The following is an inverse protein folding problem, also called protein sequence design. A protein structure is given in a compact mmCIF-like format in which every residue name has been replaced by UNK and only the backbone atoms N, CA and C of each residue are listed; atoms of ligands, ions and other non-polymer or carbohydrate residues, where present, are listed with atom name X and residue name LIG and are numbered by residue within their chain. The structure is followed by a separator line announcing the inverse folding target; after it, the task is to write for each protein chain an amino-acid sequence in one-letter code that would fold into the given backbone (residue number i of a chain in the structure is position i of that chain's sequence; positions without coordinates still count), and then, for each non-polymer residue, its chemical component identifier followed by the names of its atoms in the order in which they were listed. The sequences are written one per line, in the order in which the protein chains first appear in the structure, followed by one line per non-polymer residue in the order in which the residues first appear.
data_IF_312971480804
#
_entry.id   IF_312971480804
#
_cell.length_a   1.000
_cell.length_b   1.000
_cell.length_c   1.000
_cell.angle_alpha   90.00
_cell.angle_beta   90.00
_cell.angle_gamma   90.00
#
_symmetry.space_group_name_H-M   'P 1'
#
loop_
_entity.id
_entity.type
_entity.pdbx_description
1 polymer ?
#
# COMPACT_ATOMS: atom_id res chain seq x y z
N UNK A 1 12.20 26.88 12.39
CA UNK A 1 13.37 26.41 10.89
C UNK A 1 12.27 25.27 10.66
N UNK A 2 12.35 25.39 8.90
CA UNK A 2 10.85 24.48 7.92
C UNK A 2 12.03 23.64 7.78
N UNK A 3 11.74 22.10 8.24
CA UNK A 3 12.42 21.12 8.01
C UNK A 3 12.06 20.37 6.36
N UNK A 4 12.79 20.15 5.37
CA UNK A 4 12.73 20.01 4.14
C UNK A 4 13.17 18.99 3.54
N UNK A 5 13.75 18.13 5.07
CA UNK A 5 14.70 16.94 4.70
C UNK A 5 13.52 15.47 4.55
N UNK A 6 13.12 14.12 3.33
CA UNK A 6 12.53 13.94 3.32
C UNK A 6 13.09 12.30 3.06
N UNK A 7 12.17 10.84 2.76
CA UNK A 7 12.94 9.93 2.60
C UNK A 7 12.44 9.91 1.23
N UNK A 8 13.59 9.48 0.43
CA UNK A 8 13.45 8.96 -0.72
C UNK A 8 13.34 7.50 -1.13
N UNK A 9 12.16 6.86 -2.32
CA UNK A 9 12.26 5.31 -2.41
C UNK A 9 12.60 4.94 -3.59
N UNK A 10 13.69 4.20 -3.78
CA UNK A 10 13.66 3.77 -5.55
C UNK A 10 12.91 3.48 -6.09
N UNK A 11 11.32 2.94 -5.56
CA UNK A 11 10.07 2.39 -6.28
C UNK A 11 9.27 1.78 -5.40
N UNK A 12 7.88 1.66 -5.42
CA UNK A 12 6.66 1.02 -4.96
C UNK A 12 7.20 -0.03 -3.80
N UNK A 13 7.85 -0.52 -4.26
CA UNK A 13 8.40 -1.89 -3.67
C UNK A 13 9.32 -1.58 -2.24
N UNK A 14 10.53 -0.52 -2.75
CA UNK A 14 11.11 -0.55 -1.50
C UNK A 14 10.57 0.48 -0.03
N UNK A 15 10.15 -0.10 1.29
CA UNK A 15 9.81 -0.07 1.77
C UNK A 15 10.82 0.42 3.19
N UNK A 16 12.02 0.37 2.80
CA UNK A 16 13.39 0.40 4.28
C UNK A 16 14.45 1.33 3.43
N UNK A 17 14.26 1.91 2.43
CA UNK A 17 14.72 2.93 2.04
C UNK A 17 15.25 3.76 3.29
N UNK A 18 17.18 3.90 2.91
CA UNK A 18 17.57 5.01 4.15
C UNK A 18 18.25 6.00 2.91
N UNK A 19 17.53 6.16 2.04
CA UNK A 19 17.77 7.78 1.55
C UNK A 19 17.31 8.90 1.33
N UNK A 20 18.07 9.65 2.25
CA UNK A 20 16.88 11.05 2.56
C UNK A 20 17.81 12.32 1.97
N UNK A 21 16.50 12.88 0.97
CA UNK A 21 17.01 14.29 0.64
C UNK A 21 16.25 15.61 1.20
N UNK A 22 17.08 16.47 0.78
CA UNK A 22 16.36 18.13 1.11
C UNK A 22 15.25 18.33 -0.24
N UNK A 23 13.89 18.44 0.02
CA UNK A 23 13.27 19.08 -1.03
C UNK A 23 13.34 19.46 -2.19
N UNK A 24 14.60 20.32 -2.26
CA UNK A 24 14.75 21.55 -3.47
C UNK A 24 15.51 20.03 -4.42
N UNK A 25 16.37 19.31 -3.60
CA UNK A 25 17.18 18.62 -4.99
C UNK A 25 16.26 17.55 -5.23
N UNK A 26 15.06 17.07 -4.35
CA UNK A 26 13.89 16.32 -5.56
C UNK A 26 13.51 17.78 -6.33
N UNK A 27 12.85 18.42 -6.70
CA UNK A 27 12.53 19.65 -7.51
C UNK A 27 13.79 19.85 -8.59
N UNK A 28 14.89 19.93 -8.20
CA UNK A 28 16.16 19.70 -9.53
C UNK A 28 15.80 17.96 -9.81
N UNK A 29 15.66 17.14 -9.41
CA UNK A 29 15.60 15.83 -10.46
C UNK A 29 14.35 15.48 -10.83
N UNK A 30 12.82 16.43 -10.56
CA UNK A 30 11.93 16.44 -11.59
C UNK A 30 11.91 17.18 -12.87
N UNK A 31 12.98 18.51 -12.34
CA UNK A 31 12.87 19.33 -13.21
C UNK A 31 13.77 18.70 -14.44
N UNK A 32 14.43 18.13 -14.36
CA UNK A 32 16.26 17.78 -15.24
C UNK A 32 16.63 16.83 -15.03
N UNK A 33 16.68 15.30 -14.47
CA UNK A 33 16.89 14.25 -14.37
C UNK A 33 16.53 13.62 -15.28
N UNK A 34 17.67 13.23 -16.23
CA UNK A 34 17.20 12.78 -17.75
C UNK A 34 16.75 10.85 -17.41
N UNK A 35 17.14 10.33 -15.92
CA UNK A 35 16.76 8.79 -15.74
C UNK A 35 14.94 9.22 -15.87
N UNK A 36 14.89 9.56 -14.28
CA UNK A 36 13.58 10.16 -14.63
C UNK A 36 12.76 10.48 -15.38
N UNK A 37 12.85 11.54 -16.43
CA UNK A 37 12.22 11.70 -17.81
C UNK A 37 12.20 10.48 -18.54
N UNK A 38 13.44 9.72 -18.62
CA UNK A 38 13.04 8.55 -19.69
C UNK A 38 11.90 7.34 -18.78
N UNK A 39 11.96 7.55 -17.69
CA UNK A 39 10.95 5.94 -16.69
C UNK A 39 10.14 6.87 -16.82
N UNK A 40 9.37 8.22 -16.82
CA UNK A 40 8.14 9.42 -16.80
C UNK A 40 7.64 8.83 -18.34
N UNK A 41 8.40 9.41 -19.40
CA UNK A 41 8.15 8.75 -21.09
C UNK A 41 7.53 7.30 -21.03
N UNK A 42 8.29 6.45 -20.63
CA UNK A 42 7.86 4.63 -20.22
C UNK A 42 6.28 4.97 -20.19
N UNK A 43 6.08 5.70 -18.45
CA UNK A 43 5.19 5.33 -18.30
C UNK A 43 3.59 6.27 -19.03
N UNK A 44 4.20 7.28 -19.30
CA UNK A 44 3.42 8.24 -20.35
C UNK A 44 2.48 7.02 -21.57
N UNK A 45 3.71 6.71 -22.03
CA UNK A 45 3.65 5.76 -23.40
C UNK A 45 2.45 4.69 -23.54
N UNK A 46 2.12 4.12 -22.16
CA UNK A 46 1.44 2.80 -21.88
C UNK A 46 -0.23 3.33 -21.90
N UNK A 47 -0.42 2.51 -22.70
CA UNK A 47 -2.46 2.68 -23.37
C UNK A 47 -2.97 1.13 -22.58
N UNK A 48 -2.64 0.89 -21.77
CA UNK A 48 -3.13 -0.20 -21.42
C UNK A 48 -3.35 0.07 -19.51
N UNK A 49 -4.30 -0.18 -18.81
CA UNK A 49 -4.06 0.72 -17.41
C UNK A 49 -3.50 -0.31 -16.71
N UNK A 50 -2.88 -1.80 -16.70
CA UNK A 50 -2.54 -2.45 -16.25
C UNK A 50 -0.79 -2.33 -16.63
N UNK A 51 -0.71 -1.83 -17.51
CA UNK A 51 1.07 -1.57 -18.17
C UNK A 51 1.03 -0.44 -17.35
N UNK A 52 0.51 0.51 -17.54
CA UNK A 52 0.75 1.91 -17.01
C UNK A 52 0.97 1.60 -15.63
N UNK A 53 0.29 0.95 -14.49
CA UNK A 53 0.08 0.68 -13.19
C UNK A 53 1.85 -0.03 -13.03
N UNK A 54 2.12 -0.94 -13.92
CA UNK A 54 3.24 -2.03 -13.90
C UNK A 54 4.63 -0.90 -14.05
N UNK A 55 4.33 0.15 -14.73
CA UNK A 55 5.65 1.10 -15.14
C UNK A 55 5.44 1.73 -14.54
N UNK A 56 4.48 2.84 -13.49
CA UNK A 56 4.32 3.77 -12.98
C UNK A 56 5.16 3.11 -11.33
N UNK A 57 4.98 2.27 -10.79
CA UNK A 57 5.66 1.35 -9.52
C UNK A 57 6.76 1.05 -9.76
N UNK A 58 7.59 1.45 -11.10
CA UNK A 58 9.11 1.23 -10.91
C UNK A 58 9.66 3.36 -10.95
N UNK A 59 9.04 3.90 -10.84
CA UNK A 59 8.75 5.26 -10.59
C UNK A 59 9.72 5.84 -8.84
N UNK A 60 10.81 6.32 -8.45
CA UNK A 60 11.05 6.51 -7.50
C UNK A 60 9.80 7.67 -7.02
N UNK A 61 9.47 7.50 -5.39
CA UNK A 61 8.78 8.08 -4.64
C UNK A 61 9.57 8.62 -3.79
N UNK A 62 8.48 9.59 -3.39
CA UNK A 62 9.05 10.68 -1.96
C UNK A 62 8.18 10.31 -0.59
N UNK A 63 8.65 10.38 0.77
CA UNK A 63 7.70 10.35 1.28
C UNK A 63 7.40 11.82 2.54
N UNK A 64 6.59 12.88 1.84
CA UNK A 64 7.18 14.48 1.80
C UNK A 64 7.20 14.45 3.41
N UNK A 65 6.29 14.16 4.15
CA UNK A 65 6.04 14.40 5.62
C UNK A 65 7.16 14.40 6.20
N UNK A 66 8.03 13.17 6.06
CA UNK A 66 9.42 13.25 6.91
C UNK A 66 10.61 11.96 6.21
N UNK A 67 11.35 11.66 7.34
CA UNK A 67 12.45 10.52 7.28
C UNK A 67 11.34 9.28 8.19
N UNK A 68 11.17 8.19 7.61
CA UNK A 68 10.99 6.73 7.73
C UNK A 68 12.01 6.16 7.85
N UNK A 69 11.43 5.33 9.17
CA UNK A 69 12.79 4.01 8.97
C UNK A 69 11.98 2.63 8.20
N UNK A 70 10.84 2.43 8.46
CA UNK A 70 9.99 1.93 7.43
C UNK A 70 8.55 2.50 7.14
N UNK A 71 8.40 2.65 5.36
CA UNK A 71 7.56 3.27 5.28
C UNK A 71 5.70 2.76 5.66
N UNK A 72 5.04 3.23 6.32
CA UNK A 72 3.97 3.11 7.09
C UNK A 72 3.37 4.26 8.12
N UNK A 73 2.32 4.03 8.47
CA UNK A 73 1.48 4.71 9.43
C UNK A 73 1.95 4.88 11.06
N UNK A 74 2.83 3.58 11.58
CA UNK A 74 2.90 3.98 12.90
C UNK A 74 4.29 4.78 13.24
N UNK A 75 3.78 5.70 14.37
CA UNK A 75 4.75 6.62 14.45
C UNK A 75 6.13 6.77 14.85
N UNK A 76 6.15 5.39 15.69
CA UNK A 76 7.66 5.01 16.03
C UNK A 76 8.60 5.12 14.88
N UNK A 77 7.85 4.56 13.71
CA UNK A 77 8.38 4.47 12.25
C UNK A 77 8.96 5.84 11.84
N UNK A 78 8.67 7.09 12.26
CA UNK A 78 9.01 8.48 11.71
C UNK A 78 9.83 8.90 12.56
N UNK A 79 11.22 9.05 12.44
CA UNK A 79 12.75 9.42 12.81
C UNK A 79 12.61 11.34 13.14
N UNK A 80 11.91 11.45 11.93
CA UNK A 80 11.67 13.16 11.79
C UNK A 80 10.53 13.64 11.08
N UNK A 81 9.60 14.32 11.60
CA UNK A 81 8.83 14.84 10.85
C UNK A 81 9.62 16.58 9.71
N UNK A 82 8.82 16.75 8.86
CA UNK A 82 9.12 17.73 7.67
C UNK A 82 7.91 18.50 7.36
N UNK A 83 8.33 19.68 7.33
CA UNK A 83 7.30 20.54 6.72
C UNK A 83 6.65 21.05 5.83
N UNK A 84 6.88 19.88 5.00
CA UNK A 84 6.45 19.77 3.73
C UNK A 84 5.32 18.81 3.52
N UNK A 85 3.87 19.28 2.92
CA UNK A 85 2.30 18.77 2.81
C UNK A 85 2.68 18.43 1.29
N UNK A 86 2.08 17.58 0.48
CA UNK A 86 2.16 17.69 -0.45
C UNK A 86 0.94 17.20 -0.86
N UNK A 87 0.22 17.70 -1.71
CA UNK A 87 -1.21 17.77 -2.07
C UNK A 87 -1.34 16.97 -3.75
N UNK A 88 -2.09 16.44 -3.76
CA UNK A 88 -2.62 15.66 -5.31
C UNK A 88 -3.79 16.22 -5.42
N UNK A 89 -3.69 16.34 -7.11
CA UNK A 89 -5.18 16.91 -7.80
C UNK A 89 -5.25 15.88 -9.13
N UNK A 90 -5.99 14.88 -8.58
CA UNK A 90 -6.34 14.37 -10.30
C UNK A 90 -8.08 14.26 -10.48
N UNK A 91 -7.91 13.30 -11.77
CA UNK A 91 -9.71 13.12 -12.15
C UNK A 91 -9.62 14.47 -12.87
N UNK A 92 -9.13 15.06 -13.43
CA UNK A 92 -9.16 16.11 -14.37
C UNK A 92 -9.45 15.50 -15.74
N UNK A 93 -10.52 16.46 -16.29
CA UNK A 93 -11.39 16.00 -17.78
C UNK A 93 -10.49 15.62 -19.26
N UNK A 94 -9.22 16.35 -18.72
CA UNK A 94 -8.23 16.53 -19.55
C UNK A 94 -7.26 17.12 -19.51
N UNK A 95 -5.69 17.11 -19.84
CA UNK A 95 -4.70 18.05 -19.70
C UNK A 95 -4.83 19.62 -19.31
N UNK A 96 -5.34 19.92 -20.53
CA UNK A 96 -5.48 21.09 -20.67
C UNK A 96 -6.10 21.79 -18.94
N UNK A 97 -7.43 20.70 -19.11
CA UNK A 97 -8.25 21.22 -17.77
C UNK A 97 -7.43 21.43 -16.61
N UNK A 98 -6.16 19.99 -16.20
CA UNK A 98 -4.85 19.87 -15.48
C UNK A 98 -3.97 21.13 -15.30
N UNK A 99 -3.73 21.51 -16.75
CA UNK A 99 -2.97 22.82 -16.98
C UNK A 99 -3.45 23.98 -16.78
N UNK A 100 -4.83 24.05 -16.93
CA UNK A 100 -5.11 25.65 -15.67
C UNK A 100 -5.50 25.66 -14.58
N UNK A 101 -5.61 24.63 -13.86
CA UNK A 101 -5.46 24.48 -13.11
C UNK A 101 -4.03 24.88 -12.17
N UNK A 102 -3.34 24.43 -12.67
CA UNK A 102 -1.55 24.32 -12.62
C UNK A 102 -1.18 25.72 -12.10
N UNK A 103 -1.66 26.39 -13.62
CA UNK A 103 -1.53 28.44 -13.51
C UNK A 103 -2.26 28.83 -12.63
N UNK A 104 -3.71 28.59 -12.18
CA UNK A 104 -4.40 29.04 -11.23
C UNK A 104 -3.31 28.84 -9.65
N UNK A 105 -3.03 27.57 -9.40
CA UNK A 105 -2.11 27.28 -8.26
C UNK A 105 -0.95 28.37 -8.17
N UNK A 106 -0.06 28.19 -9.82
CA UNK A 106 0.93 29.16 -9.90
C UNK A 106 0.81 30.81 -9.82
N UNK A 107 -0.43 31.28 -9.37
CA UNK A 107 -1.11 32.68 -10.04
C UNK A 107 -1.01 32.76 -8.41
N UNK A 108 -1.69 32.28 -7.39
CA UNK A 108 -1.80 31.94 -6.75
C UNK A 108 -1.00 31.20 -4.98
N UNK A 109 0.20 31.04 -6.05
CA UNK A 109 1.16 30.22 -4.85
C UNK A 109 1.46 30.80 -3.80
N UNK A 110 1.50 31.83 -3.26
CA UNK A 110 1.82 32.42 -1.86
C UNK A 110 0.64 32.57 -0.68
N UNK A 111 -0.70 33.20 -0.97
CA UNK A 111 -1.97 33.10 -0.15
C UNK A 111 -1.90 31.59 -0.06
N UNK A 112 -1.71 30.28 -1.38
CA UNK A 112 -1.66 29.46 -0.56
C UNK A 112 -0.61 28.51 -0.14
N UNK A 113 0.53 29.15 0.28
CA UNK A 113 1.68 28.93 0.81
C UNK A 113 2.47 27.63 -0.03
N UNK A 114 2.47 27.52 -0.97
CA UNK A 114 2.65 26.70 -2.20
C UNK A 114 4.15 26.89 -2.60
N UNK A 115 5.13 26.30 -2.28
CA UNK A 115 6.47 26.04 -2.43
C UNK A 115 7.03 25.43 -4.12
N UNK A 116 6.02 24.46 -4.41
CA UNK A 116 6.01 23.76 -5.94
C UNK A 116 5.07 23.60 -6.33
N UNK A 117 4.76 23.37 -7.52
CA UNK A 117 3.61 22.79 -8.13
C UNK A 117 4.17 22.08 -9.78
N UNK A 118 3.79 20.98 -10.20
CA UNK A 118 4.26 19.94 -10.73
C UNK A 118 3.27 18.86 -11.68
N UNK A 119 3.33 18.20 -12.84
CA UNK A 119 2.20 17.39 -13.56
C UNK A 119 2.47 16.12 -12.60
N UNK A 120 1.41 15.30 -12.28
CA UNK A 120 1.92 13.89 -12.00
C UNK A 120 2.23 13.12 -13.18
N UNK A 121 2.53 11.73 -12.78
CA UNK A 121 3.54 11.05 -13.91
C UNK A 121 2.60 10.45 -14.77
N UNK A 122 1.03 10.53 -15.22
CA UNK A 122 0.06 10.32 -16.24
C UNK A 122 -0.13 11.11 -16.75
N UNK A 123 0.66 12.82 -16.65
CA UNK A 123 0.43 13.87 -17.34
C UNK A 123 -1.37 14.28 -16.72
N UNK A 124 -1.91 14.20 -16.18
CA UNK A 124 -3.90 14.23 -15.86
C UNK A 124 -4.03 14.89 -15.05
N UNK A 125 -3.08 15.13 -13.50
CA UNK A 125 -3.02 15.57 -12.74
C UNK A 125 -2.13 16.37 -12.13
N UNK A 126 -2.44 17.13 -11.16
CA UNK A 126 -1.58 18.34 -10.56
C UNK A 126 -1.23 18.21 -9.20
N UNK A 127 0.24 18.13 -9.25
CA UNK A 127 0.78 17.96 -7.34
C UNK A 127 1.38 19.52 -6.92
N UNK A 128 0.71 19.52 -5.54
CA UNK A 128 1.45 20.71 -5.29
C UNK A 128 1.90 20.97 -3.84
N UNK A 129 3.44 20.71 -3.17
CA UNK A 129 4.21 21.32 -2.43
C UNK A 129 4.08 22.83 -1.58
N UNK A 130 2.85 22.41 -0.06
CA UNK A 130 3.00 23.46 0.29
C UNK A 130 3.84 23.51 1.61
N UNK A 131 4.16 24.72 2.14
CA UNK A 131 5.16 24.21 3.79
C UNK A 131 3.90 24.90 4.80
N UNK A 132 4.43 24.29 6.02
CA UNK A 132 3.51 24.47 7.49
C UNK A 132 4.54 24.39 8.45
N UNK A 133 3.77 25.00 9.49
CA UNK A 133 4.52 25.10 10.67
C UNK A 133 4.28 24.40 11.68
N UNK A 134 2.78 23.34 11.72
CA UNK A 134 3.25 22.27 12.70
C UNK A 134 4.41 21.33 12.73
N UNK A 135 4.43 21.37 14.12
CA UNK A 135 5.27 20.68 14.68
C UNK A 135 5.05 19.13 15.52
N UNK A 136 4.00 18.89 15.45
CA UNK A 136 3.46 17.70 15.70
C UNK A 136 2.75 16.84 14.60
N UNK A 137 3.68 15.46 14.58
CA UNK A 137 3.48 14.82 13.33
C UNK A 137 1.50 14.03 13.60
N UNK A 138 1.41 13.99 14.77
CA UNK A 138 -0.12 13.61 15.29
C UNK A 138 -1.40 14.10 14.85
N UNK A 139 -0.82 15.41 14.17
CA UNK A 139 -1.73 16.64 13.65
C UNK A 139 -1.59 16.65 12.26
N UNK A 140 -1.05 15.92 11.67
CA UNK A 140 -1.10 15.79 10.47
C UNK A 140 -1.96 15.30 9.24
N UNK A 141 -2.82 14.29 9.82
CA UNK A 141 -4.54 14.60 9.55
C UNK A 141 -5.28 16.57 9.76
N UNK A 142 -4.83 16.69 10.93
CA UNK A 142 -5.80 17.75 10.82
C UNK A 142 -5.34 18.50 10.06
N UNK A 143 -3.98 18.85 9.72
CA UNK A 143 -3.58 19.82 8.94
C UNK A 143 -4.02 19.59 7.22
N UNK A 144 -4.01 17.74 7.10
CA UNK A 144 -4.60 17.87 5.49
C UNK A 144 -6.14 18.69 5.98
N UNK A 145 -6.91 18.10 6.62
CA UNK A 145 -8.18 18.46 6.24
C UNK A 145 -8.57 19.74 6.33
N UNK A 146 -7.86 20.69 7.64
CA UNK A 146 -7.81 21.95 7.64
C UNK A 146 -7.44 22.80 6.02
N UNK A 147 -6.24 22.33 5.34
CA UNK A 147 -5.80 22.88 3.77
C UNK A 147 -6.87 22.87 3.12
N UNK A 148 -7.78 21.62 2.99
CA UNK A 148 -8.84 20.98 2.36
C UNK A 148 -9.66 21.79 2.27
N UNK A 149 -10.37 22.11 4.01
CA UNK A 149 -11.78 23.17 3.89
C UNK A 149 -11.37 24.56 4.08
N UNK A 150 -10.30 25.06 4.47
CA UNK A 150 -10.16 26.44 4.06
C UNK A 150 -9.41 26.99 2.79
N UNK A 151 -8.52 26.11 2.45
CA UNK A 151 -7.80 26.59 0.70
C UNK A 151 -8.31 26.02 -0.25
N UNK A 152 -9.19 24.80 -0.12
CA UNK A 152 -9.71 24.80 -1.29
C UNK A 152 -11.31 23.64 -1.17
N UNK A 153 -11.88 25.19 -0.81
CA UNK A 153 -13.50 24.70 -0.47
C UNK A 153 -13.87 24.46 -1.98
N UNK A 154 -14.98 22.92 -2.14
CA UNK A 154 -15.33 23.04 -3.72
C UNK A 154 -14.77 22.61 -4.43
N UNK A 155 -12.90 22.60 -4.05
CA UNK A 155 -12.10 21.44 -4.89
C UNK A 155 -12.41 19.90 -5.17
N UNK A 156 -13.24 19.38 -6.60
CA UNK A 156 -13.64 18.14 -6.59
C UNK A 156 -12.26 17.26 -6.83
N UNK A 157 -11.19 17.86 -7.46
CA UNK A 157 -9.80 17.36 -7.77
C UNK A 157 -8.99 17.04 -6.85
N UNK A 158 -9.24 17.46 -5.75
CA UNK A 158 -8.38 17.62 -4.54
C UNK A 158 -8.39 15.74 -3.85
N UNK A 159 -7.54 15.28 -4.28
CA UNK A 159 -7.84 13.79 -3.59
C UNK A 159 -7.63 13.90 -2.23
N UNK A 160 -8.84 13.20 -1.64
CA UNK A 160 -8.89 13.22 0.17
C UNK A 160 -8.33 12.12 0.39
N UNK A 161 -7.86 11.41 -0.27
CA UNK A 161 -6.77 9.95 0.09
C UNK A 161 -5.71 10.22 0.35
N UNK A 162 -4.76 11.05 0.22
CA UNK A 162 -3.43 11.57 0.29
C UNK A 162 -3.38 11.99 2.18
N UNK A 163 -4.04 11.74 3.18
CA UNK A 163 -3.58 12.58 4.64
C UNK A 163 -3.20 11.16 5.54
N UNK A 164 -2.55 10.08 4.94
CA UNK A 164 -1.80 9.50 5.66
C UNK A 164 -0.18 9.58 5.99
N UNK A 165 0.36 10.02 7.42
CA UNK A 165 1.72 10.75 7.15
C UNK A 165 2.35 9.98 6.71
N UNK A 166 2.71 8.40 6.36
CA UNK A 166 3.72 7.78 5.64
C UNK A 166 3.06 7.74 4.49
N UNK A 167 2.14 8.79 3.49
CA UNK A 167 1.53 8.50 2.43
C UNK A 167 2.75 8.99 1.38
N UNK A 168 3.03 8.40 0.49
CA UNK A 168 4.19 8.43 -0.68
C UNK A 168 3.11 8.95 -1.89
N UNK A 169 4.66 9.94 -2.81
CA UNK A 169 4.44 10.05 -3.88
C UNK A 169 5.01 9.87 -4.77
N UNK A 170 4.89 9.18 -5.81
CA UNK A 170 5.78 8.84 -7.08
C UNK A 170 6.20 10.46 -8.08
N UNK A 171 7.61 10.23 -8.34
CA UNK A 171 8.31 11.37 -8.73
C UNK A 171 8.19 11.40 -10.22
N UNK A 172 7.55 12.32 -11.10
CA UNK A 172 8.09 12.48 -12.47
C UNK A 172 8.52 13.36 -12.79
N UNK A 173 9.61 13.08 -14.01
CA UNK A 173 9.05 14.57 -14.76
C UNK A 173 8.45 15.36 -15.09
N UNK A 174 8.81 16.66 -14.87
CA UNK A 174 8.16 17.53 -15.05
C UNK A 174 9.23 19.17 -15.09
N UNK A 175 9.90 19.32 -16.61
CA UNK A 175 10.38 20.43 -16.92
C UNK A 175 10.10 21.61 -17.08
N UNK A 176 8.85 21.86 -16.65
CA UNK A 176 8.05 23.38 -16.52
C UNK A 176 6.95 22.98 -15.06
N UNK A 177 8.12 22.10 -14.08
CA UNK A 177 8.09 22.65 -12.40
C UNK A 177 7.62 23.82 -12.19
N UNK A 178 7.42 24.60 -11.69
CA UNK A 178 6.82 25.56 -10.76
C UNK A 178 8.21 25.70 -9.44
N UNK A 179 8.81 26.45 -9.29
CA UNK A 179 9.40 26.49 -7.62
C UNK A 179 8.90 27.74 -7.63
N UNK A 180 8.44 28.46 -6.46
CA UNK A 180 7.96 29.48 -6.21
C UNK A 180 9.74 30.59 -6.32
N UNK A 181 9.41 31.26 -6.62
CA UNK A 181 10.91 32.56 -6.90
C UNK A 181 11.06 32.81 -5.35
N UNK A 182 9.88 33.29 -3.98
CA UNK A 182 9.90 33.90 -2.86
C UNK A 182 10.18 32.56 -1.89
N UNK A 183 10.09 30.80 -2.30
CA UNK A 183 10.43 29.90 -1.44
C UNK A 183 11.23 30.10 -0.36
N UNK A 184 12.45 31.14 -0.44
CA UNK A 184 12.94 30.74 1.32
C UNK A 184 12.31 31.82 1.72
N UNK A 185 11.67 32.74 1.58
CA UNK A 185 11.06 34.00 2.58
C UNK A 185 9.21 33.54 2.24
N UNK A 186 9.16 32.39 2.09
CA UNK A 186 7.45 32.33 1.82
C UNK A 186 6.74 31.73 3.70
N UNK A 187 6.11 32.48 3.76
CA UNK A 187 5.30 32.58 4.95
C UNK A 187 4.72 30.70 5.06
N UNK A 188 5.20 29.61 5.68
CA UNK A 188 4.33 28.71 5.81
C UNK A 188 2.87 28.77 6.21
N UNK A 189 1.96 28.20 5.91
CA UNK A 189 0.86 28.00 6.73
C UNK A 189 0.48 27.77 7.69
N UNK A 190 0.16 28.32 8.60
CA UNK A 190 0.21 28.36 10.16
C UNK A 190 -1.11 27.40 10.70
N UNK A 191 -0.74 26.52 11.56
CA UNK A 191 -1.25 25.98 11.67
C UNK A 191 -1.85 25.92 13.69
N UNK A 192 -3.23 25.59 13.88
CA UNK A 192 -3.64 25.58 15.34
C UNK A 192 -4.58 24.02 14.89
N UNK A 193 -4.63 23.36 16.06
CA UNK A 193 -5.14 22.38 16.16
C UNK A 193 -6.85 22.92 15.98
N UNK A 194 -7.36 22.19 14.97
CA UNK A 194 -8.80 22.38 14.84
C UNK A 194 -9.76 21.11 15.64
N UNK A 195 -10.43 21.32 16.59
CA UNK A 195 -11.17 20.08 17.51
C UNK A 195 -12.37 19.54 16.32
N UNK A 196 -12.37 20.58 15.58
CA UNK A 196 -14.07 20.25 14.62
C UNK A 196 -13.53 19.02 13.72
N UNK A 197 -12.68 19.18 13.19
CA UNK A 197 -12.12 18.07 12.60
C UNK A 197 -12.09 16.74 13.09
N UNK A 198 -12.48 15.71 12.86
CA UNK A 198 -13.08 14.27 13.44
C UNK A 198 -11.23 13.81 13.41
N UNK A 199 -11.34 13.20 14.25
CA UNK A 199 -10.04 12.64 14.29
C UNK A 199 -9.86 11.13 13.04
N UNK A 200 -8.83 10.63 12.31
CA UNK A 200 -8.74 9.66 11.39
C UNK A 200 -9.67 8.38 12.01
N UNK A 201 -10.17 8.09 10.92
CA UNK A 201 -10.92 6.92 11.85
C UNK A 201 -9.70 5.87 12.00
N UNK A 202 -9.66 5.15 13.14
CA UNK A 202 -8.50 4.00 13.37
C UNK A 202 -8.58 3.00 12.17
N UNK A 203 -7.50 3.06 11.15
CA UNK A 203 -7.32 2.08 10.45
C UNK A 203 -7.49 0.78 11.27
N UNK A 204 -9.33 0.35 11.20
CA UNK A 204 -9.81 -1.27 11.97
C UNK A 204 -9.80 -1.58 10.60
N UNK A 205 -8.69 -2.41 10.24
CA UNK A 205 -8.83 -3.66 8.88
C UNK A 205 -10.48 -4.52 9.52
N UNK A 206 -10.85 -4.13 10.92
CA UNK A 206 -12.20 -5.17 10.82
C UNK A 206 -12.95 -3.80 10.25
N UNK A 207 -13.51 -4.49 8.60
CA UNK A 207 -14.86 -4.52 8.18
C UNK A 207 -15.40 -5.43 8.25
N UNK A 208 -15.82 -5.97 9.27
CA UNK A 208 -16.08 -7.98 9.45
C UNK A 208 -15.67 -8.69 10.91
N UNK A 209 -16.80 -7.86 11.93
CA UNK A 209 -17.03 -7.94 13.29
C UNK A 209 -16.05 -7.67 13.80
N UNK A 210 -16.08 -6.80 14.71
CA UNK A 210 -15.79 -6.43 16.17
C UNK A 210 -15.48 -7.52 17.20
N UNK A 211 -14.53 -8.78 16.90
CA UNK A 211 -14.16 -9.78 17.99
C UNK A 211 -12.97 -10.00 17.91
N UNK A 212 -11.97 -9.89 19.06
CA UNK A 212 -10.76 -9.91 18.60
C UNK A 212 -9.81 -11.60 18.52
N UNK A 213 -11.49 -12.27 18.55
CA UNK A 213 -11.54 -13.66 18.06
C UNK A 213 -12.51 -13.98 16.80
N UNK A 214 -11.93 -15.05 15.78
CA UNK A 214 -12.48 -15.15 15.13
C UNK A 214 -13.57 -16.58 15.79
N UNK A 215 -15.05 -16.66 15.39
CA UNK A 215 -15.60 -18.40 16.73
C UNK A 215 -16.44 -19.08 15.44
N UNK A 216 -15.92 -20.25 14.75
CA UNK A 216 -16.43 -21.18 14.18
C UNK A 216 -17.91 -21.08 14.41
N UNK A 217 -19.09 -21.58 13.74
CA UNK A 217 -20.17 -22.27 14.34
C UNK A 217 -20.24 -23.37 14.39
N UNK A 218 -21.17 -24.09 15.26
CA UNK A 218 -20.74 -25.25 15.72
C UNK A 218 -21.39 -26.25 14.09
N UNK A 219 -22.16 -25.83 13.07
CA UNK A 219 -22.28 -26.09 11.48
C UNK A 219 -20.45 -26.15 10.91
N UNK A 220 -20.17 -25.04 10.87
CA UNK A 220 -18.62 -25.05 10.37
C UNK A 220 -17.44 -25.88 10.91
N UNK A 221 -17.39 -26.22 12.39
CA UNK A 221 -17.06 -27.06 13.09
C UNK A 221 -17.01 -28.96 12.34
N UNK A 222 -18.83 -29.25 12.70
CA UNK A 222 -19.08 -30.28 12.10
C UNK A 222 -18.30 -30.67 10.78
N UNK A 223 -19.01 -29.53 9.93
CA UNK A 223 -18.25 -29.83 8.22
C UNK A 223 -16.27 -29.91 8.42
N UNK A 224 -15.66 -29.18 9.16
CA UNK A 224 -14.40 -29.90 9.45
C UNK A 224 -14.09 -30.47 10.15
N UNK A 225 -14.73 -31.37 10.92
CA UNK A 225 -14.86 -32.48 11.76
C UNK A 225 -15.08 -34.00 10.48
N UNK A 226 -15.97 -33.65 9.51
CA UNK A 226 -15.84 -34.51 8.25
C UNK A 226 -15.11 -34.37 7.37
N UNK A 227 -14.44 -33.30 7.28
CA UNK A 227 -13.29 -32.96 6.07
C UNK A 227 -11.78 -33.88 6.56
N UNK A 228 -12.05 -33.90 8.11
CA UNK A 228 -10.50 -34.18 9.14
C UNK A 228 -10.62 -35.67 8.40
N UNK A 229 -11.76 -36.75 8.36
CA UNK A 229 -11.75 -37.71 8.07
C UNK A 229 -11.16 -38.67 6.81
N UNK A 230 -11.14 -37.54 5.84
CA UNK A 230 -10.54 -37.52 4.73
C UNK A 230 -8.96 -37.36 4.64
N UNK A 231 -8.62 -35.98 5.07
CA UNK A 231 -8.03 -35.25 4.96
C UNK A 231 -7.68 -34.59 6.25
N UNK A 232 -6.50 -34.63 7.30
CA UNK A 232 -6.48 -33.84 8.22
C UNK A 232 -5.55 -32.22 8.12
N UNK A 233 -5.82 -31.93 8.54
CA UNK A 233 -5.49 -29.84 7.90
C UNK A 233 -4.31 -29.63 8.12
N UNK A 234 -3.59 -30.13 9.38
CA UNK A 234 -1.85 -29.90 9.54
C UNK A 234 -1.80 -30.53 8.32
N UNK A 235 -1.66 -31.87 7.78
CA UNK A 235 -1.39 -32.10 6.66
C UNK A 235 -1.56 -31.78 5.25
N UNK A 236 -2.92 -31.18 5.00
CA UNK A 236 -3.70 -30.12 3.99
C UNK A 236 -2.67 -29.14 4.00
N UNK A 237 -2.63 -28.45 4.52
CA UNK A 237 -1.82 -26.95 5.29
C UNK A 237 0.07 -27.58 4.65
N UNK A 238 0.49 -28.53 5.00
CA UNK A 238 1.98 -28.76 4.71
C UNK A 238 1.87 -28.98 3.17
N UNK A 239 0.79 -29.72 2.40
CA UNK A 239 0.73 -29.97 0.97
C UNK A 239 0.53 -28.74 -0.03
N UNK A 240 -0.86 -27.78 0.68
CA UNK A 240 -0.86 -26.42 -0.04
C UNK A 240 0.49 -25.55 -0.23
N UNK A 241 1.36 -25.22 1.31
CA UNK A 241 2.51 -24.42 1.41
C UNK A 241 3.78 -24.99 0.89
N UNK A 242 3.81 -26.29 0.69
CA UNK A 242 5.01 -26.75 -0.73
C UNK A 242 4.55 -26.00 -1.59
N UNK A 243 3.04 -25.99 -2.50
CA UNK A 243 2.80 -25.74 -3.44
C UNK A 243 3.05 -24.15 -3.67
N UNK A 244 2.68 -23.33 -2.73
CA UNK A 244 2.34 -22.09 -2.68
C UNK A 244 4.51 -21.58 -2.82
N UNK A 245 5.17 -22.20 -2.06
CA UNK A 245 6.31 -21.69 -1.09
C UNK A 245 7.34 -22.18 -3.22
N UNK A 246 7.08 -23.15 -4.07
CA UNK A 246 7.24 -23.31 -5.21
C UNK A 246 6.48 -22.47 -6.25
N UNK A 247 5.42 -22.32 -5.99
CA UNK A 247 5.01 -21.27 -7.01
C UNK A 247 4.94 -19.66 -6.67
N UNK A 248 5.60 -19.09 -5.87
CA UNK A 248 5.29 -17.71 -5.41
C UNK A 248 6.79 -18.10 -3.89
N UNK A 249 8.08 -18.06 -4.66
CA UNK A 249 8.89 -17.88 -3.94
C UNK A 249 9.47 -16.71 -3.39
N UNK A 250 8.93 -15.40 -3.93
CA UNK A 250 9.13 -14.16 -3.21
C UNK A 250 8.25 -14.03 -2.13
N UNK A 251 7.45 -14.83 -1.80
CA UNK A 251 5.68 -14.36 -1.00
C UNK A 251 6.38 -14.34 0.78
N UNK A 252 7.43 -14.83 1.23
CA UNK A 252 7.74 -14.47 1.97
C UNK A 252 8.89 -12.35 2.21
N UNK A 253 9.30 -12.09 0.53
CA UNK A 253 9.78 -11.00 0.70
C UNK A 253 9.28 -9.49 1.06
N UNK A 254 10.19 -8.68 1.86
CA UNK A 254 9.40 -7.57 2.32
C UNK A 254 8.35 -6.48 0.80
N UNK A 255 7.28 -6.20 1.38
CA UNK A 255 6.39 -6.11 0.54
C UNK A 255 5.20 -7.14 -0.16
N UNK A 256 5.52 -8.14 -0.32
CA UNK A 256 5.02 -9.51 -0.73
C UNK A 256 4.09 -9.91 0.28
N UNK A 257 4.66 -9.98 1.49
CA UNK A 257 4.06 -10.96 3.01
C UNK A 257 2.93 -10.52 2.85
N UNK A 258 2.56 -9.24 3.09
CA UNK A 258 0.57 -8.81 3.62
C UNK A 258 -0.10 -9.18 2.77
N UNK A 259 0.25 -9.19 1.37
CA UNK A 259 -0.86 -10.00 0.51
C UNK A 259 -0.44 -11.44 0.38
N UNK A 260 0.40 -12.05 0.72
CA UNK A 260 0.51 -13.35 1.18
C UNK A 260 -0.10 -13.80 1.80
N UNK A 261 -0.34 -12.96 3.02
CA UNK A 261 -0.97 -13.84 4.07
C UNK A 261 -2.61 -13.62 3.66
N UNK A 262 -2.44 -12.61 3.22
CA UNK A 262 -4.12 -12.29 3.02
C UNK A 262 -4.63 -12.92 2.01
N UNK A 263 -3.67 -14.02 0.90
CA UNK A 263 -4.10 -14.71 -0.05
C UNK A 263 -4.25 -16.02 0.49
N UNK A 264 -3.37 -16.85 1.52
CA UNK A 264 -3.03 -17.95 2.15
C UNK A 264 -4.20 -18.06 2.89
N UNK A 265 -4.55 -17.20 4.04
CA UNK A 265 -5.83 -17.42 4.65
C UNK A 265 -7.43 -16.93 4.05
N UNK A 266 -7.28 -17.00 2.92
CA UNK A 266 -8.19 -16.73 2.00
C UNK A 266 -8.98 -18.48 1.73
N UNK A 267 -7.53 -18.91 1.05
CA UNK A 267 -7.71 -20.37 0.58
C UNK A 267 -8.04 -21.43 1.56
N UNK A 268 -7.57 -21.09 2.70
CA UNK A 268 -7.22 -21.75 3.68
C UNK A 268 -8.42 -21.91 4.40
N UNK A 269 -9.56 -20.71 4.30
CA UNK A 269 -10.57 -20.60 4.71
C UNK A 269 -11.90 -21.88 3.76
N UNK A 270 -11.21 -21.63 2.32
CA UNK A 270 -12.12 -22.17 1.24
C UNK A 270 -11.64 -23.29 1.38
N UNK A 271 -10.55 -23.78 1.92
CA UNK A 271 -10.26 -25.29 2.09
C UNK A 271 -10.90 -25.43 3.25
N UNK A 272 -11.72 -24.95 3.99
CA UNK A 272 -12.47 -25.39 5.62
C UNK A 272 -11.36 -25.74 6.29
N UNK A 273 -10.18 -25.52 6.76
CA UNK A 273 -9.13 -25.13 7.41
C UNK A 273 -9.99 -24.46 8.78
N UNK A 274 -10.01 -24.68 9.69
CA UNK A 274 -10.33 -24.32 11.20
C UNK A 274 -9.33 -22.85 11.41
N UNK A 275 -10.12 -21.78 11.83
CA UNK A 275 -9.17 -20.68 12.28
C UNK A 275 -7.74 -20.25 13.00
N UNK A 276 -8.07 -21.26 14.10
CA UNK A 276 -6.53 -21.72 15.06
C UNK A 276 -5.28 -21.94 14.30
N UNK A 277 -6.19 -23.37 13.63
CA UNK A 277 -4.94 -23.99 12.67
C UNK A 277 -4.69 -23.11 11.43
N UNK A 278 -5.06 -22.45 10.86
CA UNK A 278 -4.76 -21.35 9.95
C UNK A 278 -3.39 -20.18 10.83
N UNK A 279 -4.77 -19.57 11.71
CA UNK A 279 -3.54 -19.02 12.31
C UNK A 279 -2.09 -18.97 13.03
N UNK A 280 -2.44 -20.63 14.02
CA UNK A 280 -1.46 -21.11 14.09
C UNK A 280 0.35 -20.97 12.93
N UNK A 281 -0.66 -22.07 11.58
CA UNK A 281 0.33 -21.59 10.21
C UNK A 281 0.75 -20.81 9.99
N UNK A 282 0.09 -19.38 9.85
CA UNK A 282 0.32 -18.27 9.46
C UNK A 282 1.56 -17.17 9.97
N UNK A 283 0.95 -17.67 11.44
CA UNK A 283 2.02 -17.10 12.30
C UNK A 283 3.16 -17.68 12.40
N UNK A 284 3.12 -19.01 12.39
CA UNK A 284 4.47 -19.44 12.22
C UNK A 284 5.52 -19.10 11.22
N UNK A 285 4.72 -18.94 10.30
CA UNK A 285 5.63 -19.05 8.52
C UNK A 285 5.83 -17.70 8.94
N UNK A 286 4.68 -16.31 9.03
CA UNK A 286 5.02 -14.67 8.47
C UNK A 286 5.62 -14.97 9.48
N UNK A 287 5.53 -15.00 10.93
CA UNK A 287 5.81 -14.04 12.22
C UNK A 287 7.54 -13.94 12.16
N UNK A 288 8.25 -15.40 11.74
CA UNK A 288 9.56 -15.66 11.25
C UNK A 288 10.22 -14.52 10.27
N UNK A 289 9.18 -14.10 9.57
CA UNK A 289 9.50 -12.67 8.56
C UNK A 289 9.02 -11.49 9.33
N UNK A 290 8.81 -11.12 10.35
CA UNK A 290 8.80 -10.02 10.98
C UNK A 290 7.47 -9.25 10.72
N UNK A 291 6.38 -9.77 10.66
CA UNK A 291 5.15 -9.26 10.68
C UNK A 291 4.79 -9.69 12.32
N UNK A 292 4.40 -9.09 12.92
CA UNK A 292 3.86 -9.18 14.49
C UNK A 292 2.69 -9.75 14.36
N UNK A 293 2.45 -11.00 15.38
CA UNK A 293 1.17 -11.87 15.52
C UNK A 293 0.03 -11.14 15.65
N UNK A 294 0.05 -10.14 16.10
CA UNK A 294 -1.33 -9.10 16.10
C UNK A 294 -1.79 -8.63 14.87
N UNK A 295 -1.30 -8.35 13.81
CA UNK A 295 -1.17 -8.11 12.25
C UNK A 295 -1.85 -9.04 11.87
N UNK A 296 -1.06 -10.44 11.93
CA UNK A 296 -1.36 -11.58 11.27
C UNK A 296 -3.03 -11.56 11.44
N UNK A 297 -3.19 -11.97 12.81
CA UNK A 297 -4.39 -12.36 13.63
C UNK A 297 -5.54 -11.37 12.92
N UNK A 298 -5.27 -9.97 12.90
CA UNK A 298 -6.07 -9.49 12.16
C UNK A 298 -6.49 -9.50 10.73
N UNK A 299 -5.43 -9.88 9.81
CA UNK A 299 -5.59 -10.05 8.66
C UNK A 299 -5.90 -11.73 8.35
N UNK A 300 -6.03 -12.41 9.11
CA UNK A 300 -6.49 -13.45 9.22
C UNK A 300 -8.43 -13.23 9.44
N UNK A 301 -8.52 -13.17 10.67
CA UNK A 301 -10.21 -12.97 11.26
C UNK A 301 -10.85 -11.96 10.21
N UNK A 302 -9.92 -11.13 9.55
CA UNK A 302 -11.12 -10.51 8.60
C UNK A 302 -10.95 -11.51 7.06
N UNK A 303 -10.28 -12.12 6.82
CA UNK A 303 -10.36 -13.00 5.68
C UNK A 303 -11.43 -13.57 5.88
N UNK A 304 -11.46 -14.53 7.11
CA UNK A 304 -12.19 -15.64 8.06
C UNK A 304 -13.94 -14.65 7.44
N UNK A 305 -14.33 -13.61 8.00
CA UNK A 305 -15.31 -13.31 7.89
C UNK A 305 -15.70 -13.20 6.61
N UNK A 306 -14.76 -12.67 5.81
CA UNK A 306 -15.28 -11.84 4.38
C UNK A 306 -15.60 -13.53 3.52
N UNK A 307 -15.02 -14.51 3.90
CA UNK A 307 -14.84 -15.49 2.91
C UNK A 307 -16.01 -17.06 3.39
N UNK A 308 -16.35 -16.59 4.64
CA UNK A 308 -17.22 -17.60 5.72
C UNK A 308 -18.02 -18.38 4.89
N UNK A 309 -19.18 -18.00 4.34
CA UNK A 309 -19.91 -18.39 3.74
C UNK A 309 -19.75 -19.68 2.63
N UNK A 310 -18.27 -19.42 2.30
CA UNK A 310 -17.66 -20.52 1.48
C UNK A 310 -16.80 -21.09 2.27
N UNK A 311 -16.69 -21.01 3.40
CA UNK A 311 -15.72 -22.03 3.66
C UNK A 311 -16.39 -23.38 3.53
N UNK A 312 -15.20 -24.32 3.14
CA UNK A 312 -14.83 -25.57 2.95
C UNK A 312 -15.03 -26.05 1.37
N UNK A 313 -15.55 -24.49 0.55
CA UNK A 313 -16.23 -24.84 -0.66
C UNK A 313 -15.30 -25.64 -1.68
N UNK A 314 -14.00 -25.30 -1.40
CA UNK A 314 -12.70 -25.66 -2.35
C UNK A 314 -12.37 -27.12 -1.75
N UNK A 315 -12.38 -27.79 -0.74
CA UNK A 315 -11.77 -28.68 -0.21
C UNK A 315 -11.98 -29.98 -0.66
N UNK A 316 -13.01 -30.59 -1.75
CA UNK A 316 -13.04 -31.80 -2.10
C UNK A 316 -12.54 -31.67 -3.28
N UNK A 317 -12.41 -29.84 -3.91
CA UNK A 317 -11.96 -29.98 -5.89
C UNK A 317 -10.40 -30.21 -5.06
N UNK A 318 -10.03 -29.55 -3.93
CA UNK A 318 -8.42 -29.63 -4.04
C UNK A 318 -7.95 -31.45 -3.78
N UNK A 319 -9.08 -31.87 -2.72
CA UNK A 319 -8.68 -33.77 -2.05
C UNK A 319 -8.31 -34.03 -3.54
N UNK A 320 -9.52 -33.60 -4.44
CA UNK A 320 -9.62 -34.53 -5.76
C UNK A 320 -8.34 -34.34 -6.76
N UNK A 321 -7.94 -33.36 -6.49
CA UNK A 321 -6.51 -32.94 -7.51
C UNK A 321 -5.04 -34.07 -6.59
N UNK A 322 -4.84 -33.73 -5.27
CA UNK A 322 -4.35 -34.66 -4.57
C UNK A 322 -4.46 -35.99 -5.23
N UNK A 323 -5.86 -36.64 -5.13
CA UNK A 323 -5.49 -38.05 -5.19
C UNK A 323 -5.27 -38.16 -6.95
N UNK A 324 -5.79 -37.22 -7.87
CA UNK A 324 -5.06 -37.36 -9.21
C UNK A 324 -3.60 -37.60 -9.35
N UNK A 325 -3.11 -36.73 -8.64
CA UNK A 325 -1.62 -36.59 -8.63
C UNK A 325 -0.80 -37.66 -7.91
N UNK A 326 -1.41 -38.71 -6.79
CA UNK A 326 -0.88 -40.10 -6.62
C UNK A 326 -1.03 -40.94 -7.67
N UNK A 327 -2.20 -40.86 -8.39
CA UNK A 327 -3.14 -42.09 -9.37
C UNK A 327 -1.30 -41.68 -10.44
N UNK A 328 -1.09 -40.90 -10.77
CA UNK A 328 -0.23 -40.09 -12.25
C UNK A 328 1.17 -40.30 -11.32
N UNK A 329 1.48 -40.28 -10.20
CA UNK A 329 2.93 -40.74 -9.80
C UNK A 329 2.92 -42.18 -9.67
N UNK A 330 1.95 -42.88 -9.51
CA UNK A 330 2.15 -44.75 -9.53
C UNK A 330 2.03 -44.71 -10.54
N UNK A 331 1.63 -43.96 -11.42
CA UNK A 331 1.15 -44.85 -13.61
C UNK A 331 2.84 -44.64 -13.92
N UNK A 332 3.70 -43.39 -13.23
CA UNK A 332 4.72 -43.27 -14.25
C UNK A 332 5.55 -44.30 -13.41
N UNK A 333 5.82 -44.45 -11.90
CA UNK A 333 6.68 -45.62 -11.02
C UNK A 333 6.23 -46.91 -12.11
N UNK A 334 5.33 -47.21 -12.09
CA UNK A 334 4.85 -48.57 -13.07
C UNK A 334 5.64 -48.34 -14.50
N UNK A 335 5.41 -47.54 -15.21
CA UNK A 335 6.23 -47.11 -16.42
C UNK A 335 7.60 -47.29 -16.48
N UNK A 336 8.44 -46.86 -15.30
CA UNK A 336 9.74 -47.07 -15.17
C UNK A 336 10.14 -48.18 -14.57
N UNK A 337 9.81 -49.01 -13.65
CA UNK A 337 9.85 -50.29 -13.24
C UNK A 337 10.42 -51.08 -14.35
N UNK A 338 11.96 -51.20 -14.71
CA UNK A 338 12.28 -52.94 -15.92
C UNK A 338 11.23 -54.01 -15.30
N UNK A 339 10.75 -54.48 -16.02
CA UNK A 339 10.17 -55.95 -16.14
C UNK A 339 11.65 -57.00 -15.65
N UNK A 340 11.76 -57.22 -14.29
CA UNK A 340 12.75 -58.48 -14.12
C UNK A 340 11.89 -59.68 -15.13
#
# INVERSE_FOLDING_TARGET
MINKNISYYHNSSDSRSRIYYNFDHILELIASDTKLSRQTDIVRMQTTEKAYKEEKHRLPMIAPSGIFDYRNDDPTNLRRYSNILVLDFDDFKSHEAASEFKERLILYANPLHLYAVWFSPGNKGVKAAMIHDNTNPDHHYNLFWQVKQRLYPGTEEFDKSCHNLSRTFFLSSDPKVYVNPKKDTLLPYHFEYDPSIPKPAVKSYNKGGSSGSFIHTPEEIERNTGFQRLWKDKTLINYVDKRWRKEYPDSYEDGNRHRSILSRAKWLCLYGVLYDAALEYLTGTFGRHGIPEDDIRGMVINNYNANRESFGASRMELYGKKEQGVVYRNQKLRENTPFN
#
